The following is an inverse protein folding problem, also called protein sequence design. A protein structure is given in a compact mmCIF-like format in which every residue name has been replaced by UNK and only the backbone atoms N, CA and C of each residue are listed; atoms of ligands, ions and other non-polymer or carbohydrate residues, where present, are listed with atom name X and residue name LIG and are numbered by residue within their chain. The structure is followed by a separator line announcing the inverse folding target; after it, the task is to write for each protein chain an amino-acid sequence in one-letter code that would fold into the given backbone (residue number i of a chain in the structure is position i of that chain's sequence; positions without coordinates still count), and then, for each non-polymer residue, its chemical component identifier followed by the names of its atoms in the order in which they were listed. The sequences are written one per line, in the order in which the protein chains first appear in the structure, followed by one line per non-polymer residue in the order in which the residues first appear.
data_IF_470727285833
#
_entry.id   IF_470727285833
#
_cell.length_a   1.000
_cell.length_b   1.000
_cell.length_c   1.000
_cell.angle_alpha   90.00
_cell.angle_beta   90.00
_cell.angle_gamma   90.00
#
_symmetry.space_group_name_H-M   'P 1'
#
loop_
_entity.id
_entity.type
_entity.pdbx_description
1 polymer ?
#
# COMPACT_ATOMS: atom_id res chain seq x y z
N UNK A 1 -9.87 -15.00 89.40
CA UNK A 1 -8.87 -15.74 90.07
C UNK A 1 -8.48 -16.46 89.41
N UNK A 2 -6.87 -16.47 89.27
CA UNK A 2 -5.53 -17.09 88.58
C UNK A 2 -6.33 -18.03 88.11
N UNK A 3 -5.31 -18.27 86.91
CA UNK A 3 -5.30 -19.91 86.06
C UNK A 3 -4.52 -20.48 86.84
N UNK A 4 -4.26 -21.51 86.60
CA UNK A 4 -3.50 -22.81 86.63
C UNK A 4 -3.66 -24.29 85.60
N UNK A 5 -3.30 -24.49 84.49
CA UNK A 5 -3.49 -25.92 83.85
C UNK A 5 -2.60 -26.17 84.16
N UNK A 6 -1.99 -27.99 84.22
CA UNK A 6 -0.21 -28.12 83.99
C UNK A 6 -0.10 -28.60 83.47
N UNK A 7 1.35 -28.75 82.82
CA UNK A 7 2.25 -29.87 81.98
C UNK A 7 1.99 -31.09 81.94
N UNK A 8 1.60 -31.46 80.35
CA UNK A 8 1.87 -33.02 80.04
C UNK A 8 2.25 -33.35 78.43
N UNK A 9 2.06 -32.36 77.92
CA UNK A 9 2.12 -31.92 76.20
C UNK A 9 3.65 -32.42 75.49
N UNK A 10 4.89 -32.06 76.31
CA UNK A 10 5.78 -31.56 75.77
C UNK A 10 7.04 -32.76 75.36
N UNK A 11 6.82 -33.94 75.28
CA UNK A 11 7.80 -35.25 74.93
C UNK A 11 7.58 -35.58 73.49
N UNK A 12 6.51 -35.56 72.94
CA UNK A 12 6.15 -36.04 71.72
C UNK A 12 6.17 -35.71 70.33
N UNK A 13 6.25 -33.92 70.63
CA UNK A 13 7.10 -32.95 69.82
C UNK A 13 8.34 -33.58 69.12
N UNK A 14 9.32 -33.68 69.80
CA UNK A 14 10.77 -34.28 69.10
C UNK A 14 10.85 -34.82 68.35
N UNK A 15 10.25 -35.77 68.19
CA UNK A 15 10.58 -37.46 67.92
C UNK A 15 9.91 -37.23 65.96
N UNK A 16 8.77 -36.37 66.33
CA UNK A 16 7.99 -36.24 64.74
C UNK A 16 8.84 -34.83 64.06
N UNK A 17 8.99 -34.54 64.43
CA UNK A 17 10.18 -33.29 63.89
C UNK A 17 11.50 -33.46 63.42
N UNK A 18 12.28 -34.73 63.86
CA UNK A 18 13.62 -35.04 63.55
C UNK A 18 13.01 -36.15 62.44
N UNK A 19 12.40 -36.66 62.41
CA UNK A 19 11.91 -37.60 61.56
C UNK A 19 11.61 -37.05 60.35
N UNK A 20 10.63 -35.66 60.05
CA UNK A 20 10.36 -35.23 58.88
C UNK A 20 11.31 -34.34 58.57
N UNK A 21 12.16 -33.75 59.39
CA UNK A 21 13.73 -33.02 58.89
C UNK A 21 14.27 -34.30 58.40
N UNK A 22 14.29 -35.71 58.48
CA UNK A 22 15.05 -36.40 57.86
C UNK A 22 14.42 -36.90 56.31
N UNK A 23 13.50 -37.10 56.73
CA UNK A 23 12.79 -37.20 55.03
C UNK A 23 12.51 -36.11 54.25
N UNK A 24 12.61 -34.83 54.60
CA UNK A 24 12.78 -33.67 53.89
C UNK A 24 14.79 -33.78 53.65
N UNK A 25 15.07 -34.18 54.34
CA UNK A 25 16.77 -33.85 53.77
C UNK A 25 17.18 -35.35 52.60
N UNK A 26 16.25 -36.30 53.10
CA UNK A 26 16.47 -37.46 52.12
C UNK A 26 15.89 -37.50 50.52
N UNK A 27 14.83 -36.18 50.58
CA UNK A 27 13.75 -36.18 49.50
C UNK A 27 14.91 -34.80 48.95
N UNK A 28 15.20 -34.24 49.44
CA UNK A 28 16.71 -33.01 48.68
C UNK A 28 17.18 -33.48 48.18
N UNK A 29 18.37 -34.48 49.35
CA UNK A 29 19.24 -35.61 48.45
C UNK A 29 19.11 -35.87 47.41
N UNK A 30 17.93 -37.06 47.19
CA UNK A 30 17.28 -37.58 46.15
C UNK A 30 17.01 -36.89 44.72
N UNK A 31 16.71 -35.25 45.00
CA UNK A 31 16.08 -34.62 44.11
C UNK A 31 17.80 -33.70 43.46
N UNK A 32 18.67 -33.71 44.15
CA UNK A 32 19.75 -33.03 43.84
C UNK A 32 20.49 -34.48 43.15
N UNK A 33 20.58 -35.37 43.21
CA UNK A 33 21.20 -36.59 42.73
C UNK A 33 20.34 -36.98 41.57
N UNK A 34 18.91 -36.79 41.62
CA UNK A 34 17.98 -36.82 40.16
C UNK A 34 18.78 -35.33 39.28
N UNK A 35 18.72 -34.15 39.82
CA UNK A 35 19.35 -33.19 39.52
C UNK A 35 20.89 -33.48 38.44
N UNK A 36 21.17 -33.43 39.33
CA UNK A 36 22.85 -34.47 39.01
C UNK A 36 22.76 -35.21 37.61
N UNK A 37 22.38 -36.58 38.15
CA UNK A 37 21.71 -37.35 37.10
C UNK A 37 21.56 -36.86 35.63
N UNK A 38 20.55 -36.15 36.03
CA UNK A 38 19.53 -35.46 34.91
C UNK A 38 20.90 -34.31 33.96
N UNK A 39 21.60 -34.23 34.32
CA UNK A 39 22.89 -33.28 33.99
C UNK A 39 23.76 -33.87 33.36
N UNK A 40 23.73 -34.97 33.91
CA UNK A 40 24.85 -36.32 33.39
C UNK A 40 24.73 -37.28 32.27
N UNK A 41 23.30 -36.70 31.46
CA UNK A 41 22.97 -37.19 30.46
C UNK A 41 24.52 -36.92 29.41
N UNK A 42 25.23 -37.75 28.92
CA UNK A 42 25.94 -37.53 28.04
C UNK A 42 24.94 -37.16 26.47
N UNK A 43 24.90 -35.60 26.72
CA UNK A 43 24.61 -35.36 25.23
C UNK A 43 25.54 -35.98 24.07
N UNK A 44 25.27 -36.68 22.86
CA UNK A 44 25.66 -36.91 22.11
C UNK A 44 26.14 -35.38 21.08
N UNK A 45 27.41 -35.67 21.30
CA UNK A 45 27.92 -34.75 20.81
C UNK A 45 27.93 -34.75 19.16
N UNK A 46 27.13 -34.72 18.75
CA UNK A 46 27.05 -34.89 16.96
C UNK A 46 28.09 -33.62 16.86
N UNK A 47 29.31 -34.05 15.84
CA UNK A 47 30.57 -33.74 15.82
C UNK A 47 30.54 -32.46 14.59
N UNK A 48 29.69 -31.82 14.11
CA UNK A 48 29.91 -30.89 12.90
C UNK A 48 29.07 -30.04 13.53
N UNK A 49 29.87 -28.99 13.38
CA UNK A 49 28.85 -27.90 14.16
C UNK A 49 28.71 -26.59 13.06
N UNK A 50 27.92 -26.72 13.13
CA UNK A 50 27.41 -24.97 11.81
C UNK A 50 27.87 -23.74 11.98
N UNK A 51 28.33 -23.08 11.12
CA UNK A 51 28.90 -21.76 11.70
C UNK A 51 27.77 -20.93 10.83
N UNK A 52 27.44 -20.97 9.69
CA UNK A 52 26.77 -20.33 8.86
C UNK A 52 25.79 -21.10 7.70
N UNK A 53 24.31 -20.62 7.47
CA UNK A 53 23.97 -21.16 6.82
C UNK A 53 23.48 -19.82 5.82
N UNK A 54 23.77 -19.11 4.73
CA UNK A 54 22.65 -17.74 4.26
C UNK A 54 22.98 -17.70 2.73
N UNK A 55 21.47 -17.50 2.32
CA UNK A 55 21.42 -16.91 1.36
C UNK A 55 21.94 -15.49 0.40
N UNK A 56 22.32 -15.49 -0.62
CA UNK A 56 22.94 -14.24 -1.13
C UNK A 56 21.26 -13.32 -1.25
N UNK A 57 21.35 -12.00 -0.72
CA UNK A 57 20.52 -11.41 -1.31
C UNK A 57 20.29 -10.71 -2.57
N UNK A 58 18.65 -10.84 -3.34
CA UNK A 58 18.15 -10.76 -4.36
C UNK A 58 16.92 -9.73 -4.45
N UNK A 59 16.72 -9.34 -3.86
CA UNK A 59 15.40 -7.96 -3.60
C UNK A 59 16.23 -6.62 -3.12
N UNK A 60 15.58 -5.62 -3.58
CA UNK A 60 15.56 -4.53 -3.62
C UNK A 60 16.17 -3.52 -2.20
N UNK A 61 15.74 -4.43 -1.01
CA UNK A 61 16.25 -3.85 -0.15
C UNK A 61 17.73 -4.77 0.63
N UNK A 62 18.77 -5.16 -0.32
CA UNK A 62 20.23 -5.58 0.03
C UNK A 62 20.00 -6.51 1.04
N UNK A 63 19.04 -6.77 1.59
CA UNK A 63 19.05 -8.03 2.59
C UNK A 63 18.32 -8.78 2.49
N UNK A 64 16.99 -8.86 1.96
CA UNK A 64 16.16 -10.16 1.55
C UNK A 64 16.24 -10.75 0.61
N UNK A 65 15.96 -12.07 0.77
CA UNK A 65 15.80 -13.11 -0.52
C UNK A 65 14.43 -13.51 -0.81
N UNK A 66 14.24 -13.40 -2.00
CA UNK A 66 13.23 -13.26 -2.51
C UNK A 66 12.98 -15.19 -3.04
N UNK A 67 11.77 -15.36 -2.70
CA UNK A 67 11.62 -17.00 -3.69
C UNK A 67 11.16 -16.26 -5.29
N UNK A 68 11.71 -17.46 -6.31
CA UNK A 68 10.99 -17.11 -7.25
C UNK A 68 11.98 -16.84 -8.64
N UNK A 69 13.36 -16.15 -7.44
CA UNK A 69 14.17 -15.47 -7.83
C UNK A 69 15.59 -16.30 -7.98
N UNK A 70 16.28 -16.17 -8.78
CA UNK A 70 17.54 -17.08 -8.37
C UNK A 70 18.58 -16.37 -7.36
N UNK A 71 19.35 -17.32 -6.51
CA UNK A 71 19.74 -16.69 -5.42
C UNK A 71 21.21 -17.81 -4.83
N UNK A 72 21.99 -17.61 -3.90
CA UNK A 72 23.00 -18.54 -3.65
C UNK A 72 22.97 -19.21 -2.16
N UNK A 73 23.23 -20.61 -2.02
CA UNK A 73 23.53 -20.75 -0.18
C UNK A 73 25.12 -21.11 -0.37
N UNK A 74 25.24 -20.06 1.05
CA UNK A 74 26.29 -20.28 1.96
C UNK A 74 26.61 -21.34 2.91
N UNK A 75 26.63 -22.72 2.83
CA UNK A 75 26.96 -23.11 3.95
C UNK A 75 28.16 -23.65 4.53
N UNK A 76 28.35 -23.07 6.06
CA UNK A 76 29.98 -23.09 6.87
C UNK A 76 29.87 -24.14 7.61
N UNK A 77 30.83 -24.73 7.52
CA UNK A 77 30.59 -26.02 8.41
C UNK A 77 31.95 -26.34 9.49
N UNK A 78 32.07 -27.06 10.59
CA UNK A 78 33.35 -26.94 11.36
C UNK A 78 33.16 -28.44 11.74
N UNK A 79 34.64 -29.21 11.30
CA UNK A 79 34.71 -31.04 12.05
C UNK A 79 34.62 -30.67 13.12
N UNK A 80 34.41 -31.30 14.35
CA UNK A 80 35.21 -31.62 15.22
C UNK A 80 36.74 -32.06 15.41
N UNK A 81 37.15 -31.82 16.45
CA UNK A 81 39.06 -31.97 16.23
C UNK A 81 39.27 -33.08 15.81
N UNK A 82 38.77 -34.64 16.48
CA UNK A 82 38.85 -35.71 16.15
C UNK A 82 38.38 -36.48 15.14
N UNK A 83 38.15 -35.78 14.33
CA UNK A 83 36.47 -36.48 13.31
C UNK A 83 37.16 -36.24 11.48
N UNK A 84 37.61 -36.78 10.63
CA UNK A 84 37.57 -36.70 9.57
C UNK A 84 36.75 -37.35 8.62
N UNK A 85 36.15 -35.93 7.94
CA UNK A 85 35.21 -36.29 7.17
C UNK A 85 35.55 -36.77 5.58
N UNK A 86 34.28 -37.89 5.15
CA UNK A 86 34.52 -38.39 3.99
C UNK A 86 33.31 -37.64 2.70
N UNK A 87 32.71 -37.07 3.56
CA UNK A 87 31.62 -36.29 2.54
C UNK A 87 30.91 -35.66 3.57
N UNK A 88 29.98 -34.87 2.75
CA UNK A 88 29.02 -33.93 2.90
C UNK A 88 27.52 -34.16 1.93
N UNK A 89 26.44 -33.73 2.54
CA UNK A 89 25.23 -33.56 2.02
C UNK A 89 24.29 -32.68 2.42
N UNK A 90 23.86 -31.96 1.43
CA UNK A 90 22.71 -30.58 2.04
C UNK A 90 21.19 -31.24 1.44
N UNK A 91 20.29 -31.29 2.27
CA UNK A 91 18.55 -31.09 1.87
C UNK A 91 18.63 -29.76 1.17
N UNK A 92 18.03 -29.46 0.38
CA UNK A 92 16.94 -28.30 0.19
C UNK A 92 15.56 -28.23 0.71
N UNK A 93 14.90 -27.27 0.93
CA UNK A 93 13.19 -27.44 1.21
C UNK A 93 12.76 -28.10 0.04
N UNK A 94 11.70 -28.78 -0.12
CA UNK A 94 10.85 -29.12 -0.99
C UNK A 94 9.96 -28.36 -1.92
N UNK A 95 10.68 -28.23 -3.37
CA UNK A 95 9.92 -27.61 -4.50
C UNK A 95 11.46 -25.98 -4.90
N UNK A 96 12.41 -26.28 -4.23
CA UNK A 96 13.88 -25.52 -4.43
C UNK A 96 14.49 -26.28 -5.45
N UNK A 97 14.71 -25.30 -6.18
CA UNK A 97 15.43 -25.69 -7.40
C UNK A 97 16.92 -25.82 -7.30
N UNK A 98 18.18 -26.23 -8.03
CA UNK A 98 19.54 -25.71 -7.79
C UNK A 98 20.46 -26.20 -8.92
N UNK A 99 21.26 -25.64 -9.01
CA UNK A 99 22.12 -26.07 -10.01
C UNK A 99 23.60 -26.61 -9.46
N UNK A 100 24.41 -27.50 -9.71
CA UNK A 100 25.34 -27.94 -9.26
C UNK A 100 26.71 -27.91 -10.40
N UNK A 101 26.57 -27.01 -11.55
CA UNK A 101 27.35 -26.98 -12.60
C UNK A 101 28.85 -25.72 -12.00
N UNK A 102 28.13 -25.05 -11.02
CA UNK A 102 29.10 -23.81 -10.50
C UNK A 102 29.60 -23.83 -8.64
N UNK A 103 29.25 -25.75 -9.10
CA UNK A 103 29.26 -25.78 -6.81
C UNK A 103 30.89 -25.50 -6.71
N UNK A 104 30.95 -24.57 -5.46
CA UNK A 104 32.14 -24.83 -4.87
C UNK A 104 32.67 -25.26 -3.59
N UNK A 105 33.24 -26.55 -3.06
CA UNK A 105 33.55 -26.89 -1.86
C UNK A 105 34.80 -26.05 -1.26
N UNK A 106 34.94 -25.25 -0.58
CA UNK A 106 36.14 -25.02 -0.03
C UNK A 106 36.72 -25.51 1.22
N UNK A 107 37.63 -26.25 1.64
CA UNK A 107 38.26 -26.23 3.00
C UNK A 107 39.08 -25.16 3.24
N UNK A 108 38.80 -24.66 4.56
CA UNK A 108 39.34 -23.41 4.74
C UNK A 108 40.26 -23.84 6.33
N UNK A 109 41.73 -23.07 6.65
CA UNK A 109 42.62 -23.28 7.10
C UNK A 109 43.20 -22.54 7.38
N UNK A 110 44.19 -22.44 8.70
CA UNK A 110 44.99 -21.33 9.40
C UNK A 110 43.87 -20.92 10.26
N UNK A 111 44.83 -20.22 11.55
CA UNK A 111 44.42 -19.66 12.57
C UNK A 111 43.04 -18.26 11.93
N UNK A 112 42.58 -17.74 10.87
CA UNK A 112 42.41 -17.02 10.45
C UNK A 112 41.40 -16.91 8.98
N UNK A 113 41.51 -18.43 9.17
CA UNK A 113 40.28 -19.04 8.07
C UNK A 113 40.84 -18.59 6.34
N UNK A 114 42.12 -17.80 6.51
CA UNK A 114 41.95 -17.56 5.29
C UNK A 114 42.85 -18.61 4.06
N UNK A 115 43.53 -19.56 4.55
CA UNK A 115 43.75 -20.16 3.52
C UNK A 115 42.49 -21.53 3.46
N UNK A 116 42.94 -21.51 1.70
CA UNK A 116 41.83 -21.67 0.91
C UNK A 116 42.45 -23.33 0.01
N UNK A 117 41.77 -24.34 0.27
CA UNK A 117 41.98 -25.70 -0.86
C UNK A 117 40.86 -25.85 -1.18
N UNK A 118 40.61 -25.97 -2.53
CA UNK A 118 39.86 -26.36 -3.09
C UNK A 118 39.41 -27.80 -3.34
N UNK A 119 37.96 -28.04 -3.09
CA UNK A 119 37.99 -29.65 -2.83
C UNK A 119 37.21 -30.30 -4.11
N UNK A 120 37.35 -30.64 -5.00
CA UNK A 120 36.43 -31.22 -6.04
C UNK A 120 35.46 -32.75 -5.66
N UNK A 121 34.06 -32.74 -5.60
CA UNK A 121 33.70 -33.61 -5.03
C UNK A 121 32.91 -34.56 -6.08
N UNK A 122 33.18 -36.13 -5.62
CA UNK A 122 31.77 -36.40 -6.59
C UNK A 122 30.44 -35.91 -6.15
N UNK A 123 29.68 -35.27 -7.08
CA UNK A 123 28.28 -34.33 -6.88
C UNK A 123 27.35 -35.71 -7.34
N UNK A 124 26.31 -35.83 -6.27
CA UNK A 124 25.44 -37.02 -6.66
C UNK A 124 24.01 -36.23 -6.25
N UNK A 125 22.80 -35.97 -7.15
CA UNK A 125 21.81 -35.63 -6.78
C UNK A 125 20.91 -36.85 -6.41
N UNK A 126 19.78 -36.13 -5.51
CA UNK A 126 18.94 -37.62 -5.25
C UNK A 126 17.79 -36.75 -4.87
N UNK A 127 17.34 -36.02 -5.26
CA UNK A 127 15.89 -34.86 -5.87
C UNK A 127 16.31 -33.87 -5.38
N UNK A 128 15.83 -33.65 -3.76
CA UNK A 128 16.16 -32.61 -2.97
C UNK A 128 17.37 -32.56 -2.12
N UNK A 129 17.80 -33.59 -2.17
CA UNK A 129 19.74 -33.81 -1.54
C UNK A 129 20.41 -34.02 -2.26
N UNK A 130 21.70 -32.97 -1.98
CA UNK A 130 22.74 -32.96 -2.87
C UNK A 130 23.94 -33.78 -2.12
N UNK A 131 24.60 -35.07 -2.63
CA UNK A 131 25.28 -35.87 -1.67
C UNK A 131 26.92 -35.21 -2.26
N UNK A 132 27.91 -34.88 -1.33
CA UNK A 132 29.13 -34.53 -2.08
C UNK A 132 30.13 -35.32 -1.40
N UNK A 133 30.74 -36.31 -2.47
CA UNK A 133 31.78 -37.44 -1.42
C UNK A 133 33.04 -36.91 -1.87
N UNK A 134 34.05 -36.89 -1.37
CA UNK A 134 35.77 -36.14 -1.14
C UNK A 134 36.03 -36.99 -1.88
N UNK A 135 37.41 -36.62 -2.76
CA UNK A 135 38.16 -37.58 -3.29
C UNK A 135 39.06 -38.28 -2.28
N UNK A 136 39.17 -37.77 -1.06
CA UNK A 136 40.13 -38.49 -0.12
C UNK A 136 39.14 -38.06 0.93
N UNK A 137 39.44 -38.62 2.43
CA UNK A 137 38.59 -37.93 3.42
C UNK A 137 39.39 -36.71 4.06
N UNK A 138 39.08 -36.15 4.55
CA UNK A 138 39.61 -34.59 4.77
C UNK A 138 40.15 -34.87 6.36
N UNK A 139 41.48 -33.57 7.01
CA UNK A 139 41.77 -33.80 7.92
C UNK A 139 40.72 -33.30 9.13
N UNK A 140 41.00 -33.44 10.23
CA UNK A 140 40.04 -33.91 11.63
C UNK A 140 39.82 -32.40 11.76
N UNK A 141 38.95 -31.99 12.42
CA UNK A 141 39.21 -30.13 13.09
C UNK A 141 39.32 -29.00 12.06
N UNK A 142 38.67 -29.74 10.30
CA UNK A 142 38.85 -28.81 9.80
C UNK A 142 37.08 -28.10 9.12
N UNK A 143 37.74 -26.89 8.82
CA UNK A 143 36.39 -25.95 8.23
C UNK A 143 35.95 -25.89 6.42
N UNK A 144 35.13 -26.30 6.13
CA UNK A 144 34.00 -26.32 4.88
C UNK A 144 33.10 -25.25 4.89
N UNK A 145 33.38 -24.83 3.74
CA UNK A 145 32.51 -23.83 2.84
C UNK A 145 32.22 -24.26 1.75
N UNK A 146 30.52 -24.39 1.60
CA UNK A 146 29.68 -25.08 0.73
C UNK A 146 29.10 -23.73 -0.29
N UNK A 147 29.17 -23.51 -1.33
CA UNK A 147 28.44 -22.51 -2.23
C UNK A 147 27.68 -23.29 -3.20
N UNK A 148 26.34 -23.52 -3.11
CA UNK A 148 25.36 -23.74 -4.15
C UNK A 148 24.93 -22.40 -4.76
N UNK A 149 25.16 -22.79 -6.43
CA UNK A 149 24.82 -21.51 -6.92
C UNK A 149 23.40 -22.18 -7.94
N UNK A 150 22.72 -21.26 -8.34
CA UNK A 150 21.23 -21.57 -9.27
C UNK A 150 20.09 -21.86 -8.28
N UNK A 151 20.02 -21.35 -7.31
CA UNK A 151 19.13 -21.77 -5.95
C UNK A 151 18.18 -20.82 -6.57
N UNK A 152 16.81 -21.46 -6.35
CA UNK A 152 15.53 -20.60 -6.47
C UNK A 152 14.45 -21.34 -5.53
N UNK A 153 14.27 -20.83 -4.53
CA UNK A 153 13.45 -21.01 -3.57
C UNK A 153 12.03 -20.81 -4.07
N UNK A 154 10.78 -21.46 -3.69
CA UNK A 154 9.08 -21.31 -3.65
C UNK A 154 8.76 -20.13 -3.53
N UNK A 155 8.19 -19.27 -4.74
CA UNK A 155 7.95 -18.13 -4.92
C UNK A 155 6.73 -18.02 -3.59
N UNK A 156 5.94 -18.67 -2.55
CA UNK A 156 5.58 -18.55 -1.61
C UNK A 156 5.87 -18.17 -0.74
N UNK A 157 7.51 -18.34 -0.18
CA UNK A 157 8.25 -17.37 0.66
C UNK A 157 7.92 -18.61 1.83
N UNK A 158 8.15 -18.19 3.00
CA UNK A 158 8.11 -18.78 4.15
C UNK A 158 9.81 -19.36 4.85
N UNK A 159 9.46 -19.60 5.69
CA UNK A 159 10.95 -20.22 6.94
C UNK A 159 11.62 -21.28 6.22
N UNK A 160 12.41 -21.16 5.75
CA UNK A 160 12.74 -22.64 4.84
C UNK A 160 14.14 -23.25 5.76
N UNK A 161 13.79 -24.60 5.83
CA UNK A 161 14.56 -25.30 6.81
C UNK A 161 15.51 -26.32 5.72
N UNK A 162 17.11 -25.64 5.57
CA UNK A 162 18.02 -27.00 5.12
C UNK A 162 17.71 -28.05 5.99
N UNK A 163 18.11 -29.42 5.68
CA UNK A 163 18.81 -30.07 6.57
C UNK A 163 20.28 -30.74 5.76
N UNK A 164 21.18 -31.22 6.93
CA UNK A 164 22.14 -31.34 6.57
C UNK A 164 22.59 -32.77 6.90
N UNK A 165 23.64 -33.26 6.00
CA UNK A 165 24.39 -34.54 6.58
C UNK A 165 25.66 -34.81 6.22
N UNK A 166 26.74 -35.82 7.28
CA UNK A 166 27.87 -35.46 6.74
C UNK A 166 28.07 -37.03 6.93
N UNK A 167 29.52 -37.97 6.06
CA UNK A 167 30.01 -38.96 6.14
C UNK A 167 31.04 -39.30 6.63
N UNK A 168 31.61 -39.82 7.44
CA UNK A 168 32.98 -39.97 8.21
C UNK A 168 33.87 -40.98 7.41
N UNK A 169 35.16 -40.85 7.69
CA UNK A 169 36.16 -42.05 6.93
C UNK A 169 35.90 -43.40 7.04
N UNK A 170 35.40 -43.52 7.91
CA UNK A 170 34.84 -45.16 8.65
C UNK A 170 33.84 -45.60 7.81
N UNK A 171 32.81 -45.00 6.67
CA UNK A 171 31.30 -45.11 6.11
C UNK A 171 29.93 -44.53 6.51
N UNK A 172 30.32 -44.05 8.09
CA UNK A 172 29.19 -44.13 9.16
C UNK A 172 28.70 -42.66 8.66
N UNK A 173 27.39 -42.81 8.41
CA UNK A 173 26.62 -41.29 8.52
C UNK A 173 25.65 -40.46 9.48
N UNK A 174 26.22 -39.46 9.85
CA UNK A 174 25.48 -38.25 10.75
C UNK A 174 24.71 -37.32 9.82
N UNK A 175 23.63 -36.92 11.03
CA UNK A 175 22.49 -35.72 10.25
C UNK A 175 23.59 -35.13 11.04
N UNK A 176 23.55 -33.50 10.74
CA UNK A 176 24.18 -32.27 11.54
C UNK A 176 22.76 -31.80 11.82
N UNK A 177 22.95 -31.06 13.21
CA UNK A 177 22.23 -30.18 13.84
C UNK A 177 22.16 -28.99 13.78
N UNK A 178 20.90 -28.04 14.15
CA UNK A 178 21.61 -26.58 14.49
C UNK A 178 21.92 -25.71 13.06
N UNK A 179 21.10 -26.37 11.94
CA UNK A 179 21.47 -25.53 10.82
C UNK A 179 19.77 -24.51 10.90
N UNK A 180 20.23 -22.64 10.90
CA UNK A 180 18.92 -22.15 10.78
C UNK A 180 17.91 -22.48 9.39
N UNK A 181 16.92 -22.08 9.80
CA UNK A 181 15.85 -22.09 8.51
C UNK A 181 16.43 -20.32 7.96
N UNK A 182 15.96 -20.16 6.70
CA UNK A 182 16.29 -19.32 5.27
C UNK A 182 15.09 -18.60 5.65
N UNK A 183 14.84 -17.40 6.15
CA UNK A 183 13.38 -16.25 5.73
C UNK A 183 13.57 -16.12 4.22
N UNK A 184 12.75 -16.55 3.43
CA UNK A 184 12.31 -16.62 2.02
C UNK A 184 11.29 -15.31 1.86
N UNK A 185 11.05 -14.21 1.40
CA UNK A 185 9.90 -13.42 1.54
C UNK A 185 9.32 -13.87 -0.40
N UNK A 186 7.89 -13.98 0.27
CA UNK A 186 6.88 -13.98 -0.40
C UNK A 186 7.07 -13.15 -1.71
N UNK A 187 6.48 -13.88 -2.96
CA UNK A 187 7.10 -12.85 -4.02
C UNK A 187 5.18 -13.24 -5.02
N UNK A 188 4.25 -11.59 -5.09
CA UNK A 188 3.29 -11.98 -5.31
C UNK A 188 3.55 -11.99 -6.86
N UNK A 189 2.02 -12.70 -7.11
CA UNK A 189 1.55 -13.16 -9.15
C UNK A 189 2.23 -11.44 -9.63
N UNK A 190 1.69 -10.72 -9.45
CA UNK A 190 2.18 -9.58 -10.05
C UNK A 190 3.59 -8.91 -10.16
N UNK A 191 4.40 -9.25 -8.99
CA UNK A 191 5.69 -9.24 -9.11
C UNK A 191 6.54 -9.88 -10.35
N UNK A 192 6.17 -11.28 -9.89
CA UNK A 192 6.67 -12.36 -11.29
C UNK A 192 6.26 -11.76 -11.99
N UNK A 193 5.22 -11.01 -12.79
CA UNK A 193 4.59 -10.77 -13.96
C UNK A 193 5.63 -9.27 -14.49
N UNK A 194 5.72 -8.74 -13.18
CA UNK A 194 6.45 -6.86 -13.67
C UNK A 194 7.71 -7.86 -14.18
N UNK A 195 8.65 -8.96 -13.56
CA UNK A 195 10.25 -9.41 -13.85
C UNK A 195 9.77 -10.41 -15.16
N UNK A 196 8.59 -10.97 -15.41
CA UNK A 196 8.55 -11.13 -17.07
C UNK A 196 8.54 -10.21 -17.80
N UNK A 197 7.56 -9.31 -17.36
CA UNK A 197 7.64 -8.06 -18.54
C UNK A 197 8.85 -7.47 -18.69
N UNK A 198 9.57 -7.08 -18.05
CA UNK A 198 10.80 -6.68 -17.78
C UNK A 198 12.19 -7.73 -19.12
N UNK A 199 12.08 -8.51 -18.82
CA UNK A 199 12.66 -9.19 -19.73
C UNK A 199 12.11 -9.75 -20.94
N UNK A 200 11.09 -8.85 -21.54
CA UNK A 200 10.55 -9.03 -22.90
C UNK A 200 11.40 -8.22 -23.85
N UNK A 201 11.96 -8.65 -25.09
CA UNK A 201 12.60 -7.85 -26.01
C UNK A 201 12.16 -6.34 -26.06
N UNK A 202 10.98 -6.44 -26.50
CA UNK A 202 9.86 -5.13 -27.04
C UNK A 202 9.80 -4.20 -25.54
N UNK A 203 9.71 -5.00 -24.63
CA UNK A 203 10.12 -3.56 -23.41
C UNK A 203 11.44 -2.88 -22.81
N UNK A 204 12.63 -4.01 -23.86
CA UNK A 204 13.88 -2.90 -23.41
C UNK A 204 14.18 -2.38 -24.56
N UNK A 205 13.46 -2.62 -25.97
CA UNK A 205 13.49 -1.69 -26.83
C UNK A 205 13.06 -0.71 -26.49
N UNK A 206 11.32 -0.62 -26.11
CA UNK A 206 10.74 0.97 -25.60
C UNK A 206 11.22 1.57 -24.79
N UNK A 207 11.77 1.00 -23.64
CA UNK A 207 12.43 1.31 -22.45
C UNK A 207 13.94 2.23 -23.15
N UNK A 208 15.08 1.70 -24.22
CA UNK A 208 15.91 2.53 -24.47
C UNK A 208 15.64 3.50 -25.08
N UNK A 209 13.75 4.56 -25.39
CA UNK A 209 13.72 5.85 -25.17
C UNK A 209 13.62 6.36 -24.00
N UNK A 210 14.21 7.10 -23.74
CA UNK A 210 13.95 8.28 -22.49
C UNK A 210 12.64 8.90 -22.32
N UNK A 211 12.11 9.23 -23.55
CA UNK A 211 10.37 9.85 -22.86
C UNK A 211 9.44 8.67 -22.82
N UNK A 212 9.93 7.51 -23.45
CA UNK A 212 8.60 6.78 -23.57
C UNK A 212 8.93 5.38 -22.13
N UNK A 213 10.32 5.75 -21.12
CA UNK A 213 10.99 5.22 -20.19
C UNK A 213 10.43 6.18 -19.33
N UNK A 214 10.39 7.16 -19.12
CA UNK A 214 9.66 8.19 -18.14
C UNK A 214 8.56 8.35 -18.11
N UNK A 215 7.97 8.40 -19.40
CA UNK A 215 6.01 8.27 -19.10
C UNK A 215 5.35 7.71 -19.58
N UNK A 216 5.87 6.58 -19.99
CA UNK A 216 5.06 5.28 -20.65
C UNK A 216 5.77 3.93 -20.02
N UNK A 217 6.45 3.89 -19.04
CA UNK A 217 7.00 2.22 -18.81
C UNK A 217 6.24 1.30 -18.62
N UNK A 218 5.94 0.38 -19.46
CA UNK A 218 5.49 -1.20 -19.09
C UNK A 218 4.93 -1.80 -17.87
N UNK A 219 5.95 -1.29 -17.23
CA UNK A 219 6.33 -2.00 -16.07
C UNK A 219 5.75 -1.01 -14.65
N UNK A 220 5.71 0.10 -14.79
CA UNK A 220 5.37 0.87 -13.68
C UNK A 220 4.04 0.93 -13.62
N UNK A 221 3.50 1.08 -15.40
CA UNK A 221 1.91 1.33 -15.26
C UNK A 221 1.63 -0.31 -14.55
N UNK A 222 1.75 -1.61 -15.32
CA UNK A 222 1.38 -2.35 -14.70
C UNK A 222 1.05 -2.53 -13.01
N UNK A 223 2.27 -2.07 -12.33
CA UNK A 223 3.09 -2.02 -10.95
C UNK A 223 2.51 -0.84 -10.36
N UNK A 224 2.15 0.16 -11.00
CA UNK A 224 1.07 1.33 -10.57
C UNK A 224 0.01 1.04 -9.95
N UNK A 225 -0.68 0.74 -11.20
CA UNK A 225 -2.59 0.64 -11.14
C UNK A 225 -2.82 -0.50 -9.62
N UNK A 226 -2.78 -0.75 -8.81
CA UNK A 226 -3.36 -1.63 -8.02
C UNK A 226 -3.40 -0.76 -6.66
N UNK A 227 -1.58 0.19 -6.89
CA UNK A 227 -2.01 1.24 -5.65
C UNK A 227 -2.17 2.43 -6.22
N UNK A 228 -2.22 2.89 -6.74
CA UNK A 228 -2.77 4.07 -7.14
C UNK A 228 -4.50 3.67 -7.41
N UNK A 229 -5.12 2.41 -7.44
CA UNK A 229 -6.62 2.14 -7.34
C UNK A 229 -6.64 2.28 -5.83
N UNK A 230 -6.27 2.60 -4.33
CA UNK A 230 -6.60 2.92 -3.43
C UNK A 230 -6.80 4.34 -2.86
N UNK A 231 -5.74 5.00 -4.18
CA UNK A 231 -6.09 6.27 -3.60
C UNK A 231 -7.53 6.98 -4.81
N UNK A 232 -7.87 5.78 -5.48
CA UNK A 232 -8.95 6.49 -6.49
C UNK A 232 -9.69 6.22 -5.72
N UNK A 233 -10.30 5.37 -4.89
CA UNK A 233 -10.91 4.81 -3.83
C UNK A 233 -11.21 6.43 -3.13
N UNK A 234 -10.28 6.91 -2.40
CA UNK A 234 -10.39 7.52 -1.56
C UNK A 234 -10.61 9.35 -1.90
N UNK A 235 -10.35 9.37 -3.12
CA UNK A 235 -10.74 10.49 -3.88
C UNK A 235 -12.53 10.58 -3.96
N UNK A 236 -12.30 9.32 -4.75
CA UNK A 236 -14.06 8.91 -4.92
C UNK A 236 -14.74 9.21 -2.98
N UNK A 237 -14.80 8.68 -2.51
CA UNK A 237 -14.87 8.73 -1.28
C UNK A 237 -15.20 9.95 -0.11
N UNK A 238 -14.15 10.84 -0.66
CA UNK A 238 -13.89 12.22 -0.07
C UNK A 238 -15.42 13.23 -1.36
N UNK A 239 -15.36 13.01 -2.34
CA UNK A 239 -16.56 13.71 -3.17
C UNK A 239 -17.45 12.95 -2.93
N UNK A 240 -18.05 12.27 -2.75
CA UNK A 240 -19.07 11.09 -2.23
C UNK A 240 -19.80 11.56 -1.10
N UNK A 241 -19.25 12.35 -0.45
CA UNK A 241 -19.53 12.75 0.79
C UNK A 241 -19.73 14.38 0.91
N UNK A 242 -18.88 14.69 0.42
CA UNK A 242 -18.16 16.01 0.22
C UNK A 242 -19.97 17.08 -0.36
N UNK A 243 -19.88 16.18 -1.82
CA UNK A 243 -20.76 16.69 -2.71
C UNK A 243 -22.41 16.85 -1.79
N UNK A 244 -22.54 15.83 -1.47
CA UNK A 244 -23.94 15.77 -1.12
C UNK A 244 -24.35 16.41 0.16
N UNK A 245 -22.98 17.06 0.77
CA UNK A 245 -22.75 17.91 2.11
C UNK A 245 -22.71 19.25 1.67
N UNK A 246 -22.30 19.40 0.58
CA UNK A 246 -22.14 20.80 -0.11
C UNK A 246 -23.76 21.11 -1.13
N UNK A 247 -24.48 20.03 -1.39
CA UNK A 247 -25.94 20.43 -2.08
C UNK A 247 -27.08 21.37 -0.86
N UNK A 248 -27.52 20.98 0.31
CA UNK A 248 -28.36 21.42 1.38
C UNK A 248 -27.37 23.16 1.66
N UNK A 249 -26.39 22.88 1.75
CA UNK A 249 -26.01 24.21 2.11
C UNK A 249 -25.51 25.32 0.99
N UNK A 250 -24.88 24.73 -0.08
CA UNK A 250 -25.33 25.98 -1.41
C UNK A 250 -26.99 26.35 -1.75
N UNK A 251 -27.56 25.10 -1.83
CA UNK A 251 -29.67 25.58 -1.61
C UNK A 251 -29.76 26.77 -0.70
N UNK A 252 -29.27 26.38 0.47
CA UNK A 252 -29.26 27.33 1.64
C UNK A 252 -28.93 28.65 1.52
N UNK A 253 -27.00 28.71 1.23
CA UNK A 253 -26.92 30.33 1.02
C UNK A 253 -27.38 30.58 -0.15
N UNK A 254 -28.51 29.89 -1.45
CA UNK A 254 -28.78 30.40 -2.85
C UNK A 254 -30.00 30.84 -2.32
N UNK A 255 -30.93 30.46 -1.23
CA UNK A 255 -32.38 30.85 -0.72
C UNK A 255 -32.01 31.80 0.11
N UNK A 256 -30.71 32.80 1.05
CA UNK A 256 -30.13 33.18 1.31
C UNK A 256 -29.80 34.55 0.72
N UNK A 257 -29.15 34.47 -0.37
CA UNK A 257 -28.83 35.46 -1.90
C UNK A 257 -29.96 36.14 -2.21
N UNK A 258 -31.25 35.06 -2.12
CA UNK A 258 -32.59 35.90 -2.88
C UNK A 258 -33.66 36.37 -1.81
N UNK A 259 -32.79 36.14 -0.42
CA UNK A 259 -33.69 36.45 0.65
C UNK A 259 -34.17 38.47 0.55
N UNK A 260 -35.42 38.38 1.44
CA UNK A 260 -35.42 40.30 1.11
C UNK A 260 -34.26 40.87 2.17
N UNK A 261 -34.20 40.09 2.95
CA UNK A 261 -33.39 40.34 4.25
C UNK A 261 -32.04 40.92 4.02
N UNK A 262 -31.67 41.93 3.92
CA UNK A 262 -30.46 42.54 3.79
C UNK A 262 -29.33 41.97 4.31
N UNK A 263 -29.59 41.36 5.62
CA UNK A 263 -28.13 40.73 6.50
C UNK A 263 -27.94 39.42 6.14
N UNK A 264 -29.27 38.14 5.56
CA UNK A 264 -29.13 37.12 5.14
C UNK A 264 -28.34 37.37 3.94
N UNK A 265 -29.11 38.12 2.62
CA UNK A 265 -28.00 38.34 1.26
C UNK A 265 -26.30 39.03 1.54
N UNK A 266 -25.99 39.37 2.87
CA UNK A 266 -24.67 40.11 2.86
C UNK A 266 -24.44 39.12 3.67
N UNK A 267 -24.58 38.20 4.58
CA UNK A 267 -24.16 36.85 4.90
C UNK A 267 -23.64 35.81 4.16
N UNK A 268 -24.47 35.54 3.34
CA UNK A 268 -24.10 34.75 1.87
C UNK A 268 -23.14 35.38 0.74
N UNK A 269 -23.58 36.15 0.71
CA UNK A 269 -22.48 37.49 -0.11
C UNK A 269 -21.31 37.55 -0.25
N UNK A 270 -20.71 37.29 1.17
CA UNK A 270 -19.52 37.40 1.66
C UNK A 270 -18.85 36.20 1.79
N UNK A 271 -20.04 35.07 2.24
CA UNK A 271 -19.29 33.81 2.03
C UNK A 271 -18.72 33.46 0.58
N UNK A 272 -19.79 33.81 -0.39
CA UNK A 272 -20.01 32.76 -1.67
C UNK A 272 -18.58 33.76 -2.30
N UNK A 273 -18.57 34.98 -1.74
CA UNK A 273 -17.44 35.71 -2.98
C UNK A 273 -15.73 35.50 -2.44
N UNK A 274 -15.86 35.14 -1.05
CA UNK A 274 -14.67 34.98 -0.45
C UNK A 274 -14.20 33.66 -0.94
N UNK A 275 -15.12 32.73 -0.91
CA UNK A 275 -14.79 31.18 -1.24
C UNK A 275 -14.62 31.28 -2.84
N UNK A 276 -15.67 31.70 -3.63
CA UNK A 276 -15.03 31.75 -4.80
C UNK A 276 -14.05 33.03 -5.86
N UNK A 277 -13.40 33.63 -4.54
CA UNK A 277 -13.04 34.63 -5.00
C UNK A 277 -11.39 34.26 -4.37
N UNK A 278 -10.95 32.96 -4.00
CA UNK A 278 -9.63 32.74 -3.18
C UNK A 278 -9.55 30.97 -4.57
N UNK A 279 -8.24 30.97 -4.16
CA UNK A 279 -8.16 29.82 -4.49
C UNK A 279 -8.05 28.36 -3.65
N UNK A 280 -8.46 27.46 -4.45
CA UNK A 280 -8.91 25.99 -3.51
C UNK A 280 -7.82 25.66 -2.89
N UNK A 281 -6.97 25.82 -3.46
CA UNK A 281 -5.44 25.51 -3.19
C UNK A 281 -5.10 26.29 -1.79
N UNK A 282 -5.15 27.41 -1.33
CA UNK A 282 -4.92 28.00 -0.49
C UNK A 282 -6.27 27.85 0.60
N UNK A 283 -7.32 27.68 0.41
CA UNK A 283 -8.00 27.40 1.59
C UNK A 283 -7.53 25.95 2.17
N UNK A 284 -7.61 25.15 1.21
CA UNK A 284 -7.02 23.17 1.66
C UNK A 284 -5.60 23.48 2.51
N UNK A 285 -4.97 24.74 1.74
CA UNK A 285 -3.55 25.06 2.48
C UNK A 285 -3.73 25.72 4.25
N UNK A 286 -4.44 26.58 3.84
CA UNK A 286 -4.76 27.61 5.09
C UNK A 286 -5.67 26.28 6.23
N UNK A 287 -6.88 25.22 5.97
CA UNK A 287 -7.23 24.83 6.90
C UNK A 287 -6.47 23.59 7.23
N UNK A 288 -5.65 22.82 6.85
CA UNK A 288 -4.87 21.69 6.79
C UNK A 288 -3.69 22.33 8.16
N UNK A 289 -3.09 23.46 7.67
CA UNK A 289 -2.20 23.98 8.58
C UNK A 289 -2.23 24.92 9.52
N UNK A 290 -3.12 26.06 9.37
CA UNK A 290 -3.64 27.23 9.77
C UNK A 290 -4.96 26.44 11.06
N UNK A 291 -5.68 25.65 11.15
CA UNK A 291 -6.22 24.80 12.56
C UNK A 291 -5.51 24.62 13.12
N UNK A 292 -4.58 23.20 12.56
CA UNK A 292 -4.01 22.42 14.08
C UNK A 292 -2.96 23.68 14.84
N UNK A 293 -2.26 24.81 13.90
CA UNK A 293 -1.56 25.86 14.64
C UNK A 293 -2.86 26.75 15.64
N UNK A 294 -4.07 26.95 15.34
CA UNK A 294 -5.05 27.08 16.39
C UNK A 294 -5.47 26.41 17.49
N UNK A 295 -4.75 25.06 17.54
CA UNK A 295 -5.27 24.15 18.58
C UNK A 295 -6.24 22.92 17.87
N UNK A 296 -6.88 22.92 16.84
CA UNK A 296 -8.15 22.36 16.21
C UNK A 296 -7.67 21.29 15.50
N UNK A 297 -7.38 20.14 16.12
CA UNK A 297 -6.93 19.13 15.54
C UNK A 297 -8.04 17.97 14.58
N UNK A 298 -8.19 18.32 13.71
CA UNK A 298 -9.52 17.13 12.68
C UNK A 298 -8.45 16.34 11.70
N UNK A 299 -8.83 15.13 11.71
CA UNK A 299 -8.84 14.33 11.11
C UNK A 299 -8.67 14.37 9.56
N UNK A 300 -7.14 13.91 8.96
CA UNK A 300 -7.01 14.61 7.65
C UNK A 300 -8.17 14.18 6.56
N UNK A 301 -8.79 13.06 6.48
CA UNK A 301 -9.94 12.83 5.61
C UNK A 301 -11.07 13.49 5.85
N UNK A 302 -11.63 13.29 7.55
CA UNK A 302 -12.83 14.62 7.50
C UNK A 302 -12.27 16.33 7.02
N UNK A 303 -11.26 16.95 7.35
CA UNK A 303 -10.73 18.11 6.94
C UNK A 303 -11.14 18.36 5.63
N UNK A 304 -10.18 17.26 4.54
CA UNK A 304 -10.07 17.31 3.04
C UNK A 304 -11.62 17.04 3.13
N UNK A 305 -12.83 16.40 3.41
CA UNK A 305 -13.99 16.26 3.32
C UNK A 305 -14.66 17.72 3.60
N UNK A 306 -14.26 18.21 4.39
CA UNK A 306 -15.54 19.93 5.10
C UNK A 306 -14.60 21.22 4.08
N UNK A 307 -13.41 20.82 3.50
CA UNK A 307 -12.98 21.73 2.68
C UNK A 307 -13.75 21.71 1.11
N UNK A 308 -13.69 20.40 0.52
CA UNK A 308 -13.96 20.01 -0.28
C UNK A 308 -15.33 20.51 -0.42
N UNK A 309 -16.37 20.27 0.42
CA UNK A 309 -17.50 20.58 0.56
C UNK A 309 -17.70 22.10 0.87
N UNK A 310 -17.13 22.99 1.34
CA UNK A 310 -17.20 24.49 1.90
C UNK A 310 -16.80 24.78 0.49
N UNK A 311 -16.11 24.34 -0.16
CA UNK A 311 -15.50 25.33 -1.89
C UNK A 311 -16.85 25.05 -2.67
N UNK A 312 -17.15 23.74 -2.78
CA UNK A 312 -18.36 23.18 -3.90
C UNK A 312 -19.29 24.08 -3.12
N UNK A 313 -20.12 24.22 -1.75
CA UNK A 313 -20.99 24.75 -1.40
C UNK A 313 -20.77 26.64 -2.01
N UNK A 314 -20.49 27.17 -2.01
CA UNK A 314 -20.70 27.92 -2.70
C UNK A 314 -20.38 28.20 -4.48
N UNK A 315 -20.50 27.41 -5.14
CA UNK A 315 -20.52 27.26 -6.57
C UNK A 315 -21.91 26.67 -6.25
N UNK A 316 -22.23 25.49 -6.15
CA UNK A 316 -23.37 25.37 -5.77
C UNK A 316 -24.71 26.63 -5.26
N UNK A 317 -24.15 27.06 -4.34
CA UNK A 317 -24.99 28.80 -4.32
C UNK A 317 -25.49 29.45 -5.70
N UNK A 318 -24.20 29.69 -6.74
CA UNK A 318 -24.80 30.67 -7.52
C UNK A 318 -25.41 29.25 -8.64
N UNK A 319 -25.41 28.02 -9.02
CA UNK A 319 -26.27 27.34 -9.76
C UNK A 319 -27.63 27.40 -9.11
N UNK A 320 -27.91 27.11 -8.12
CA UNK A 320 -29.50 27.24 -7.51
C UNK A 320 -29.48 28.75 -7.81
N UNK A 321 -29.13 29.63 -7.70
CA UNK A 321 -29.23 30.90 -7.55
C UNK A 321 -29.64 31.41 -8.86
N UNK A 322 -28.83 31.08 -9.52
CA UNK A 322 -29.06 31.18 -11.26
C UNK A 322 -30.09 30.48 -11.50
N UNK A 323 -30.47 28.84 -11.45
CA UNK A 323 -31.63 28.18 -11.62
C UNK A 323 -32.86 29.00 -11.12
N UNK A 324 -33.09 28.97 -10.09
CA UNK A 324 -34.22 29.75 -9.86
C UNK A 324 -34.79 31.44 -10.09
N UNK A 325 -33.61 32.07 -11.09
CA UNK A 325 -33.87 32.87 -11.62
C UNK A 325 -34.14 32.69 -12.89
N UNK A 326 -33.92 31.56 -13.38
CA UNK A 326 -33.96 31.38 -15.07
C UNK A 326 -35.92 30.86 -15.09
N UNK A 327 -36.48 30.54 -13.98
CA UNK A 327 -37.64 30.03 -14.48
C UNK A 327 -38.58 31.61 -14.11
N UNK A 328 -39.32 31.31 -15.77
CA UNK A 328 -40.15 32.40 -16.17
C UNK A 328 -40.87 33.23 -14.87
N UNK A 329 -41.16 34.57 -14.92
CA UNK A 329 -41.83 35.50 -13.47
C UNK A 329 -43.05 35.27 -13.96
N UNK A 330 -43.75 34.86 -15.23
CA UNK A 330 -45.24 34.01 -15.26
C UNK A 330 -45.56 32.87 -14.11
N UNK A 331 -44.54 31.99 -13.86
CA UNK A 331 -45.28 31.23 -12.90
C UNK A 331 -44.98 31.77 -11.57
N UNK A 332 -44.56 32.62 -11.30
CA UNK A 332 -45.00 33.38 -10.16
C UNK A 332 -45.88 34.26 -9.74
N UNK A 333 -46.36 34.83 -11.16
CA UNK A 333 -47.27 35.39 -10.94
C UNK A 333 -48.92 34.88 -11.10
N UNK A 334 -48.68 33.48 -11.71
CA UNK A 334 -49.74 32.68 -11.86
C UNK A 334 -50.47 32.39 -10.93
N UNK A 335 -49.18 31.71 -10.16
CA UNK A 335 -49.49 31.02 -8.57
C UNK A 335 -50.07 32.34 -7.60
N UNK A 336 -49.40 33.67 -8.06
CA UNK A 336 -49.76 34.21 -6.67
C UNK A 336 -51.44 35.17 -7.48
N UNK A 337 -51.91 34.77 -8.32
CA UNK A 337 -53.46 34.98 -8.92
C UNK A 337 -54.51 33.47 -8.46
N UNK A 338 -53.43 32.80 -7.81
CA UNK A 338 -54.15 31.45 -7.49
C UNK A 338 -54.60 31.66 -5.84
N UNK A 339 -53.55 32.26 -5.52
CA UNK A 339 -53.62 32.79 -3.77
C UNK A 339 -52.67 32.35 -3.23
N UNK A 340 -51.22 31.89 -4.00
CA UNK A 340 -50.06 31.23 -3.51
C UNK A 340 -49.48 32.33 -2.67
N UNK A 341 -49.36 32.24 -1.68
CA UNK A 341 -47.84 33.08 -0.80
C UNK A 341 -46.68 32.68 -1.19
N UNK A 342 -45.87 33.67 -1.16
CA UNK A 342 -44.15 33.55 -1.95
C UNK A 342 -43.41 31.95 -1.36
N UNK A 343 -43.86 31.67 -0.07
CA UNK A 343 -43.17 30.12 0.33
C UNK A 343 -44.00 28.86 -0.15
N UNK A 344 -45.46 28.99 -0.52
CA UNK A 344 -45.97 28.21 -1.06
C UNK A 344 -45.40 27.98 -2.64
N UNK A 345 -45.29 29.67 -3.32
CA UNK A 345 -44.58 29.54 -4.71
C UNK A 345 -43.34 29.06 -4.69
N UNK A 346 -42.90 29.61 -3.89
CA UNK A 346 -41.45 28.89 -3.70
C UNK A 346 -40.58 27.55 -3.70
N UNK A 347 -41.57 27.00 -3.00
CA UNK A 347 -41.85 25.37 -2.49
C UNK A 347 -42.30 23.90 -3.43
N UNK A 348 -43.64 25.06 -3.84
CA UNK A 348 -44.31 23.74 -4.42
C UNK A 348 -44.39 23.91 -6.47
N UNK A 349 -43.79 25.20 -6.71
CA UNK A 349 -43.68 25.40 -7.98
C UNK A 349 -41.99 25.64 -8.44
N UNK A 350 -41.38 26.76 -7.69
CA UNK A 350 -40.17 27.14 -8.16
C UNK A 350 -38.77 26.20 -8.16
N UNK A 351 -38.76 25.78 -7.12
CA UNK A 351 -37.70 24.91 -6.30
C UNK A 351 -37.46 23.32 -6.88
N UNK A 352 -38.74 22.49 -7.43
CA UNK A 352 -39.09 21.46 -7.80
C UNK A 352 -38.48 21.48 -9.39
N UNK A 353 -39.18 22.75 -10.00
CA UNK A 353 -38.32 23.04 -11.75
C UNK A 353 -36.65 23.74 -11.27
N UNK A 354 -36.64 24.17 -10.38
CA UNK A 354 -35.35 25.00 -10.26
C UNK A 354 -34.49 23.19 -10.40
N UNK A 355 -34.57 22.28 -9.71
CA UNK A 355 -33.80 21.00 -8.95
C UNK A 355 -33.65 20.78 -10.47
N UNK A 356 -34.67 20.13 -11.28
CA UNK A 356 -34.45 19.90 -12.78
C UNK A 356 -33.88 20.28 -13.71
N UNK A 357 -33.76 21.60 -13.64
CA UNK A 357 -32.85 22.52 -14.69
C UNK A 357 -31.57 22.75 -14.41
N UNK A 358 -31.17 22.16 -12.96
CA UNK A 358 -29.70 22.47 -12.84
C UNK A 358 -28.79 21.34 -12.60
N UNK A 359 -29.47 20.00 -12.83
CA UNK A 359 -29.18 18.75 -12.29
C UNK A 359 -27.93 18.62 -13.46
N UNK A 360 -28.10 19.58 -14.80
CA UNK A 360 -26.77 18.68 -15.67
C UNK A 360 -25.67 19.75 -15.00
N UNK A 361 -25.65 20.58 -14.48
CA UNK A 361 -24.89 21.72 -13.97
C UNK A 361 -24.49 21.37 -12.78
N UNK A 362 -25.25 20.85 -11.75
CA UNK A 362 -24.72 19.96 -10.70
C UNK A 362 -23.94 19.01 -10.64
N UNK A 363 -24.26 18.18 -12.02
CA UNK A 363 -23.42 16.34 -12.30
C UNK A 363 -21.84 17.47 -12.68
N UNK A 364 -21.91 17.88 -13.47
CA UNK A 364 -20.52 19.29 -14.14
C UNK A 364 -19.68 19.31 -13.17
N UNK A 365 -20.24 20.05 -11.90
CA UNK A 365 -19.90 20.54 -10.69
C UNK A 365 -19.09 19.67 -9.87
N UNK A 366 -20.12 18.56 -9.96
CA UNK A 366 -19.38 17.08 -9.04
C UNK A 366 -18.23 16.49 -9.95
N UNK A 367 -18.05 16.78 -11.40
CA UNK A 367 -16.96 16.39 -11.81
C UNK A 367 -15.82 17.05 -11.80
N UNK A 368 -16.03 18.15 -11.41
CA UNK A 368 -14.73 19.20 -11.39
C UNK A 368 -14.35 18.92 -9.62
N UNK A 369 -15.23 18.86 -9.12
CA UNK A 369 -15.19 18.39 -7.55
C UNK A 369 -13.87 16.93 -7.32
N UNK A 370 -14.78 15.84 -8.31
CA UNK A 370 -13.80 14.83 -8.29
C UNK A 370 -12.53 15.28 -8.57
N UNK A 371 -11.83 16.17 -9.93
CA UNK A 371 -10.38 16.74 -10.02
C UNK A 371 -10.11 17.45 -9.10
N UNK A 372 -10.85 17.95 -8.50
CA UNK A 372 -10.18 18.80 -7.40
C UNK A 372 -9.74 18.26 -6.82
N UNK A 373 -10.32 16.77 -5.73
CA UNK A 373 -9.15 16.06 -4.54
C UNK A 373 -8.02 16.12 -5.01
N UNK A 374 -7.14 16.13 -6.08
CA UNK A 374 -6.09 16.21 -6.59
C UNK A 374 -4.83 17.07 -5.76
N UNK A 375 -5.57 18.32 -5.64
CA UNK A 375 -5.28 19.18 -4.47
C UNK A 375 -4.80 19.11 -3.45
N UNK A 376 -5.58 17.97 -2.52
CA UNK A 376 -4.99 17.61 -1.28
C UNK A 376 -4.17 16.70 -1.36
N UNK A 377 -3.62 16.24 -2.32
CA UNK A 377 -2.32 15.88 -2.41
C UNK A 377 -1.07 16.74 -1.71
N UNK A 378 -1.11 18.17 -1.64
CA UNK A 378 -0.50 19.11 -1.78
C UNK A 378 0.01 19.28 0.14
N UNK A 379 -1.40 18.59 0.38
CA UNK A 379 -1.51 18.49 2.32
C UNK A 379 -1.30 16.91 2.57
N UNK A 380 -0.46 16.24 1.59
CA UNK A 380 -0.56 14.65 2.27
C UNK A 380 -1.68 14.01 2.02
N UNK A 381 -2.78 14.64 2.45
CA UNK A 381 -3.64 12.92 1.92
C UNK A 381 -3.61 12.21 0.48
N UNK A 382 -3.82 11.31 1.31
CA UNK A 382 -3.23 9.60 0.12
C UNK A 382 -4.81 9.87 -0.95
N UNK A 383 -4.81 10.60 -1.78
CA UNK A 383 -5.67 10.37 -3.12
C UNK A 383 -4.74 9.88 -4.08
N UNK A 384 -5.42 9.91 -5.64
CA UNK A 384 -4.95 9.48 -6.49
C UNK A 384 -3.52 9.98 -7.08
N UNK A 385 -3.36 11.50 -6.81
CA UNK A 385 -2.32 11.89 -7.15
C UNK A 385 -1.12 11.89 -6.19
N UNK A 386 -1.69 11.64 -5.03
CA UNK A 386 -0.70 11.54 -4.00
C UNK A 386 0.08 10.24 -3.77
N UNK A 387 -0.77 8.89 -3.89
CA UNK A 387 -0.03 7.62 -4.48
C UNK A 387 0.75 7.82 -5.23
N UNK A 388 0.17 8.38 -7.16
CA UNK A 388 1.30 8.68 -7.79
C UNK A 388 2.51 9.61 -7.44
N UNK A 389 3.05 10.56 -6.94
CA UNK A 389 3.91 11.33 -6.35
C UNK A 389 4.71 9.96 -5.75
N UNK A 390 4.38 9.53 -4.44
CA UNK A 390 5.00 8.23 -3.75
C UNK A 390 5.81 7.53 -5.08
N UNK A 391 5.11 6.93 -5.55
CA UNK A 391 6.20 6.19 -6.77
C UNK A 391 6.59 7.02 -7.57
N UNK A 392 6.82 7.92 -8.05
CA UNK A 392 7.34 8.96 -8.74
C UNK A 392 8.71 9.05 -8.07
N UNK A 393 8.93 9.54 -6.64
CA UNK A 393 9.59 9.84 -5.60
C UNK A 393 10.34 8.66 -5.59
N UNK A 394 10.37 7.51 -5.73
CA UNK A 394 11.12 6.16 -5.85
C UNK A 394 11.39 5.56 -6.99
N UNK A 395 10.51 5.53 -7.73
CA UNK A 395 11.23 5.31 -9.30
C UNK A 395 12.01 6.40 -10.06
N UNK A 396 11.82 7.54 -9.91
CA UNK A 396 12.23 8.53 -10.57
C UNK A 396 11.50 8.86 -11.82
N UNK A 397 10.51 7.95 -12.49
CA UNK A 397 9.50 8.04 -13.72
C UNK A 397 8.38 8.72 -13.64
N UNK A 398 7.73 9.74 -14.82
CA UNK A 398 6.50 10.29 -14.74
C UNK A 398 5.79 9.01 -14.99
N UNK A 399 5.76 8.02 -15.44
CA UNK A 399 4.92 7.20 -15.62
C UNK A 399 3.55 6.33 -14.68
N UNK A 400 3.74 6.89 -13.03
CA UNK A 400 2.56 6.79 -12.19
C UNK A 400 1.53 8.20 -12.65
N UNK A 401 2.23 9.46 -12.93
CA UNK A 401 0.94 10.41 -12.94
C UNK A 401 0.23 9.96 -14.78
N UNK A 402 1.00 9.46 -15.05
CA UNK A 402 0.23 8.79 -16.65
C UNK A 402 -1.04 7.89 -16.12
N UNK A 403 -0.74 7.03 -14.99
CA UNK A 403 -1.75 5.93 -14.09
C UNK A 403 -3.07 6.49 -13.83
N UNK A 404 -2.48 7.81 -12.50
CA UNK A 404 -2.97 8.65 -12.24
C UNK A 404 -4.34 9.33 -12.75
N UNK A 405 -3.93 9.91 -14.39
CA UNK A 405 -5.11 10.43 -15.40
C UNK A 405 -5.70 9.38 -15.75
N UNK A 406 -5.59 8.65 -15.92
CA UNK A 406 -6.44 7.45 -16.59
C UNK A 406 -7.67 6.75 -15.29
N UNK A 407 -7.36 7.10 -14.62
CA UNK A 407 -8.30 7.12 -13.28
C UNK A 407 -9.31 8.03 -13.22
N UNK A 408 -8.74 9.41 -13.52
CA UNK A 408 -9.26 10.78 -13.78
C UNK A 408 -10.50 10.25 -15.05
N UNK A 409 -9.92 9.74 -15.90
CA UNK A 409 -10.60 10.01 -17.45
C UNK A 409 -11.21 8.78 -17.14
N UNK A 410 -11.41 7.44 -16.51
CA UNK A 410 -12.71 6.51 -16.33
C UNK A 410 -13.47 6.96 -15.65
N UNK A 411 -13.70 7.88 -14.48
CA UNK A 411 -14.75 8.67 -13.91
C UNK A 411 -15.01 9.87 -15.06
N UNK A 412 -14.45 10.68 -15.45
CA UNK A 412 -14.76 11.89 -16.22
C UNK A 412 -15.33 11.52 -17.45
N UNK A 413 -14.99 10.64 -18.62
CA UNK A 413 -15.52 10.32 -19.54
C UNK A 413 -17.07 9.99 -19.10
N UNK A 414 -17.27 8.67 -18.49
CA UNK A 414 -18.96 8.28 -18.50
C UNK A 414 -19.50 9.61 -17.67
N UNK A 415 -19.30 10.12 -16.79
CA UNK A 415 -20.12 11.16 -16.61
C UNK A 415 -20.41 12.42 -17.46
N UNK A 416 -19.20 12.94 -18.21
CA UNK A 416 -19.60 13.56 -19.16
C UNK A 416 -20.77 13.76 -20.20
N UNK A 417 -20.57 11.92 -20.32
CA UNK A 417 -21.53 11.43 -21.81
C UNK A 417 -22.76 11.75 -20.51
N UNK A 418 -23.07 11.61 -19.56
CA UNK A 418 -24.67 11.46 -18.90
C UNK A 418 -24.75 13.12 -18.46
N UNK A 419 -24.23 14.06 -18.55
CA UNK A 419 -24.00 15.49 -18.36
C UNK A 419 -24.72 15.91 -19.89
N UNK A 420 -24.26 15.77 -20.87
CA UNK A 420 -24.18 15.71 -22.22
C UNK A 420 -25.88 15.15 -22.86
N UNK A 421 -26.10 14.06 -22.27
CA UNK A 421 -27.63 13.44 -22.83
C UNK A 421 -28.98 13.76 -21.77
N UNK A 422 -28.26 14.38 -20.25
CA UNK A 422 -29.49 15.04 -19.39
C UNK A 422 -29.44 16.88 -20.39
N UNK A 423 -28.36 17.78 -20.44
CA UNK A 423 -28.65 18.74 -21.20
C UNK A 423 -29.54 18.39 -22.87
N UNK A 424 -29.31 17.37 -23.33
CA UNK A 424 -30.23 16.81 -24.68
C UNK A 424 -31.51 16.80 -24.27
N UNK A 425 -31.70 16.31 -23.49
CA UNK A 425 -33.00 15.60 -23.03
C UNK A 425 -34.04 16.89 -22.01
N UNK A 426 -33.23 18.08 -21.78
CA UNK A 426 -33.82 19.11 -21.28
C UNK A 426 -34.21 20.25 -22.34
N UNK A 427 -33.03 20.35 -22.68
CA UNK A 427 -33.53 21.28 -24.45
C UNK A 427 -34.65 20.68 -25.39
N UNK A 428 -34.59 19.19 -25.69
CA UNK A 428 -35.63 18.25 -26.54
C UNK A 428 -37.26 18.48 -25.61
N UNK A 429 -37.05 18.66 -24.52
CA UNK A 429 -38.46 19.01 -23.51
C UNK A 429 -38.96 20.52 -24.10
N UNK A 430 -37.89 21.37 -23.89
CA UNK A 430 -38.08 23.22 -23.91
C UNK A 430 -38.68 23.26 -25.78
N UNK A 431 -38.28 22.39 -26.64
CA UNK A 431 -38.34 22.59 -28.01
C UNK A 431 -39.86 22.05 -28.21
N UNK A 432 -40.54 21.33 -27.69
CA UNK A 432 -41.98 20.65 -27.89
C UNK A 432 -42.70 21.67 -27.78
N UNK A 433 -42.48 23.09 -27.41
CA UNK A 433 -43.55 23.93 -26.61
C UNK A 433 -43.48 25.14 -27.53
N UNK A 434 -42.65 25.14 -28.85
CA UNK A 434 -42.65 26.80 -30.00
C UNK A 434 -43.19 25.85 -31.59
N UNK A 435 -44.22 25.63 -31.28
CA UNK A 435 -44.84 25.77 -32.84
C UNK A 435 -44.38 27.34 -33.55
N UNK A 436 -43.04 27.18 -33.84
CA UNK A 436 -42.93 28.41 -34.88
C UNK A 436 -41.59 27.86 -36.27
N UNK A 437 -41.58 27.91 -37.32
CA UNK A 437 -41.09 27.47 -38.66
C UNK A 437 -39.32 27.44 -37.93
N UNK A 438 -38.90 26.29 -38.20
CA UNK A 438 -37.59 25.71 -37.69
C UNK A 438 -36.51 26.72 -38.67
N UNK A 439 -36.12 27.54 -37.82
CA UNK A 439 -34.73 28.16 -38.65
C UNK A 439 -33.37 27.32 -38.50
N UNK A 440 -33.48 26.96 -39.55
CA UNK A 440 -31.55 26.16 -40.27
C UNK A 440 -30.68 26.46 -39.22
N UNK A 441 -30.35 25.44 -38.53
CA UNK A 441 -29.32 25.25 -37.46
C UNK A 441 -28.22 25.66 -38.54
N UNK A 442 -27.40 26.87 -37.90
CA UNK A 442 -26.11 27.22 -38.41
C UNK A 442 -25.21 25.71 -38.44
N UNK A 443 -24.58 25.24 -39.64
CA UNK A 443 -23.40 24.20 -39.87
C UNK A 443 -22.29 25.09 -38.49
N UNK A 444 -21.98 24.26 -37.70
CA UNK A 444 -20.57 24.45 -37.10
C UNK A 444 -19.16 24.67 -37.96
N UNK A 445 -19.37 25.36 -38.50
CA UNK A 445 -17.71 25.86 -39.00
C UNK A 445 -16.69 25.64 -38.07
N UNK A 446 -16.02 24.53 -38.44
CA UNK A 446 -14.79 23.89 -37.96
C UNK A 446 -13.72 25.50 -38.22
N UNK A 447 -12.81 25.78 -37.17
CA UNK A 447 -12.36 27.24 -37.18
C UNK A 447 -11.49 27.72 -38.28
N UNK A 448 -11.88 28.60 -38.71
CA UNK A 448 -11.14 29.94 -39.47
C UNK A 448 -10.75 31.02 -38.56
N UNK A 449 -9.42 30.38 -38.39
CA UNK A 449 -8.32 31.26 -37.97
C UNK A 449 -8.58 33.19 -38.77
N UNK A 450 -8.82 33.75 -38.32
CA UNK A 450 -9.18 35.24 -38.71
C UNK A 450 -7.72 35.88 -38.57
N UNK A 451 -6.68 35.93 -40.01
CA UNK A 451 -5.46 36.14 -39.58
C UNK A 451 -5.73 37.58 -39.09
N UNK A 452 -4.76 38.07 -38.09
CA UNK A 452 -4.87 39.30 -37.51
C UNK A 452 -3.93 40.43 -38.59
N UNK A 453 -4.35 41.32 -39.34
CA UNK A 453 -3.23 42.37 -40.07
C UNK A 453 -2.31 42.37 -39.66
N UNK A 454 -1.10 42.61 -39.94
CA UNK A 454 0.19 42.93 -39.53
C UNK A 454 0.57 44.79 -39.43
N UNK A 455 -0.62 45.35 -38.85
CA UNK A 455 -0.43 46.73 -38.46
C UNK A 455 -0.73 47.28 -36.93
N UNK A 456 -0.14 46.46 -36.43
CA UNK A 456 -0.60 47.15 -35.12
C UNK A 456 0.77 47.11 -34.01
N UNK A 457 2.04 46.95 -34.44
CA UNK A 457 3.29 47.06 -33.92
C UNK A 457 3.79 48.63 -34.47
N UNK A 458 3.04 49.55 -33.70
CA UNK A 458 3.91 51.11 -34.14
C UNK A 458 3.16 51.83 -33.04
N UNK A 459 3.96 51.80 -31.80
CA UNK A 459 3.26 53.03 -30.39
C UNK A 459 2.54 52.02 -29.42
N UNK A 460 3.16 51.33 -28.41
CA UNK A 460 3.30 52.11 -26.84
C UNK A 460 3.63 50.97 -26.13
#
# INVERSE_FOLDING_TARGET
MNDAVPLSSRLDGGARTRRALRTLALACCALVLAVWAGMSTPQRADALEVEKLTCRPNGDSGSEVLGGSETRITWEVQAAADESLAGLSLTVPEGTAYETDDLRLTMLSGDDLMDREFIEPEIKQDGATLRLAFPQAAPAGRYFRLEVYGVVFPAAGGEMQCRGAYELADGTSHGVEGIPAVAITAVTPLDQFKVFLEQQPWVQAWNSNTFLRLFFNPVLIVSSLPIIFGGFLMSLAIVLLAFPVAIPFGFLFALMRLSNSRILRALAGVYVNLIRGTPAFLQIYIAFFGLPLAGINIDNYALGVIVMAMNSAAYLCEIFRAGIQSIPKGQSEAARSLGMNAVQTMVYIIVPQTFRNVIPTLTSEFILLYKDTSLLAAVGVMEIVMYAKTIVATTGSITPYVVAALFYLVVTLPLARVVSVLEARLMGATAGTSTGPAAKKPLKSAGTVVPTPPDHIAGL
#
